data_IF_081666491297
#
_entry.id   IF_081666491297
#
_cell.length_a   1.000
_cell.length_b   1.000
_cell.length_c   1.000
_cell.angle_alpha   90.00
_cell.angle_beta   90.00
_cell.angle_gamma   90.00
#
_symmetry.space_group_name_H-M   'P 1'
#
loop_
_entity.id
_entity.type
_entity.pdbx_description
1 polymer ?
#
# COMPACT_ATOMS: atom_id res chain seq x y z
N UNK A 1 -0.19 -12.12 32.17
CA UNK A 1 0.29 -12.25 30.97
C UNK A 1 0.32 -13.31 30.31
N UNK A 2 -0.56 -13.42 28.81
CA UNK A 2 -0.61 -14.70 28.27
C UNK A 2 0.81 -15.36 27.88
N UNK A 3 1.52 -15.53 28.74
CA UNK A 3 2.80 -16.30 28.38
C UNK A 3 3.94 -14.60 27.93
N UNK A 4 3.55 -13.84 27.94
CA UNK A 4 4.42 -12.74 27.09
C UNK A 4 5.44 -12.42 28.14
N UNK A 5 6.51 -12.71 27.75
CA UNK A 5 7.90 -11.90 28.28
C UNK A 5 7.74 -10.84 28.47
N UNK A 6 8.01 -9.94 29.94
CA UNK A 6 7.86 -8.88 30.46
C UNK A 6 8.90 -7.97 29.89
N UNK A 7 10.09 -8.80 29.65
CA UNK A 7 11.45 -8.01 29.20
C UNK A 7 11.81 -7.44 28.12
N UNK A 8 10.51 -7.79 26.95
CA UNK A 8 10.76 -7.43 25.40
C UNK A 8 9.48 -6.69 25.42
N UNK A 9 8.65 -5.63 26.50
CA UNK A 9 7.72 -4.84 26.58
C UNK A 9 8.27 -3.50 26.73
N UNK A 10 8.36 -2.48 25.72
CA UNK A 10 8.94 -1.13 26.23
C UNK A 10 8.15 -0.45 27.75
N UNK A 11 8.54 0.31 27.89
CA UNK A 11 8.29 0.86 29.89
C UNK A 11 7.18 1.61 29.33
N UNK A 12 6.55 2.18 28.31
CA UNK A 12 5.53 3.10 28.13
C UNK A 12 4.37 2.19 27.74
N UNK A 13 4.51 0.93 27.71
CA UNK A 13 3.44 -0.26 27.03
C UNK A 13 2.80 -0.69 27.59
N UNK A 14 1.12 -0.44 27.84
CA UNK A 14 0.49 -0.47 28.81
C UNK A 14 -0.56 -1.59 28.68
N UNK A 15 -0.54 -1.85 27.12
CA UNK A 15 -1.16 -3.29 26.47
C UNK A 15 -0.74 -3.44 25.29
N UNK A 16 -1.24 -4.78 24.74
CA UNK A 16 -0.40 -4.93 23.15
C UNK A 16 -2.19 -4.87 22.32
N UNK A 17 -2.02 -4.64 20.97
CA UNK A 17 -3.12 -4.93 20.00
C UNK A 17 -3.24 -6.56 19.58
N UNK A 18 -4.50 -6.96 19.18
CA UNK A 18 -4.39 -7.80 18.43
C UNK A 18 -5.19 -7.31 17.16
N UNK A 19 -4.37 -8.16 15.98
CA UNK A 19 -5.07 -8.06 14.47
C UNK A 19 -6.60 -9.15 15.03
N UNK A 20 -7.50 -8.33 14.42
CA UNK A 20 -8.96 -8.81 14.29
C UNK A 20 -9.11 -8.84 12.66
N UNK A 21 -9.90 -9.75 11.82
CA UNK A 21 -10.43 -9.42 10.44
C UNK A 21 -11.71 -9.75 10.82
N UNK A 22 -12.39 -9.39 10.23
CA UNK A 22 -13.60 -9.34 10.57
C UNK A 22 -14.49 -9.04 9.15
N UNK A 23 -15.45 -10.51 8.70
CA UNK A 23 -16.15 -10.05 7.71
C UNK A 23 -17.66 -9.14 8.07
N UNK A 24 -18.35 -8.33 7.25
CA UNK A 24 -19.40 -7.74 7.83
C UNK A 24 -20.39 -7.68 6.59
N UNK A 25 -21.75 -7.91 6.62
CA UNK A 25 -22.85 -7.87 6.33
C UNK A 25 -23.57 -6.57 6.22
N UNK A 26 -23.35 -5.58 5.27
CA UNK A 26 -24.37 -4.05 5.79
C UNK A 26 -25.81 -4.56 5.98
N UNK A 27 -26.04 -3.73 6.87
CA UNK A 27 -28.02 -3.73 6.88
C UNK A 27 -28.40 -2.33 7.13
N UNK A 28 -27.55 -1.39 6.26
CA UNK A 28 -27.86 -0.20 5.91
C UNK A 28 -26.64 1.16 5.52
N UNK A 29 -26.57 2.02 5.17
CA UNK A 29 -25.58 2.77 4.71
C UNK A 29 -24.40 2.94 5.91
N UNK A 30 -24.32 2.86 6.94
CA UNK A 30 -23.85 3.26 8.04
C UNK A 30 -24.08 2.04 9.40
N UNK A 31 -24.61 0.63 8.85
CA UNK A 31 -24.90 0.11 9.88
C UNK A 31 -24.20 -1.76 8.92
N UNK A 32 -24.06 -2.47 10.10
CA UNK A 32 -23.23 -3.43 9.36
C UNK A 32 -23.20 -4.80 10.68
N UNK A 33 -23.92 -6.23 10.45
CA UNK A 33 -23.54 -7.37 11.30
C UNK A 33 -22.42 -7.99 10.60
N UNK A 34 -21.50 -8.35 12.13
CA UNK A 34 -20.35 -8.91 12.04
C UNK A 34 -20.95 -10.79 11.65
N UNK A 35 -20.55 -11.43 9.86
CA UNK A 35 -20.78 -12.40 9.95
C UNK A 35 -19.89 -13.66 10.01
N UNK A 36 -18.62 -13.35 10.00
CA UNK A 36 -17.66 -14.14 10.26
C UNK A 36 -16.41 -12.51 11.20
N UNK A 37 -15.46 -13.80 11.47
CA UNK A 37 -14.21 -12.71 12.28
C UNK A 37 -13.24 -13.89 12.91
N UNK A 38 -11.70 -13.23 13.09
CA UNK A 38 -10.27 -13.92 13.28
C UNK A 38 -9.97 -13.35 14.22
N UNK A 39 -9.12 -13.32 15.21
CA UNK A 39 -8.32 -12.68 16.27
C UNK A 39 -6.82 -13.71 16.16
N UNK A 40 -5.55 -12.42 15.80
CA UNK A 40 -4.54 -13.17 16.24
C UNK A 40 -4.31 -13.59 17.29
N UNK A 41 -5.45 -13.52 18.75
CA UNK A 41 -4.77 -13.69 20.32
C UNK A 41 -5.45 -14.89 20.45
N UNK A 42 -6.08 -15.75 19.59
CA UNK A 42 -6.50 -17.08 19.58
C UNK A 42 -5.17 -18.09 19.64
N UNK A 43 -4.38 -17.73 18.28
CA UNK A 43 -3.39 -18.26 17.84
C UNK A 43 -1.86 -17.91 18.08
N UNK A 44 -1.55 -17.97 19.04
CA UNK A 44 -0.62 -17.56 19.89
C UNK A 44 0.38 -18.63 19.71
N UNK A 45 1.51 -18.76 20.32
CA UNK A 45 2.22 -19.89 21.35
C UNK A 45 3.03 -19.17 21.57
N UNK A 46 3.74 -19.88 22.90
CA UNK A 46 4.86 -19.09 23.66
C UNK A 46 5.84 -19.90 24.48
N UNK A 47 6.82 -19.88 25.21
CA UNK A 47 7.53 -20.43 25.08
C UNK A 47 8.54 -19.77 26.43
N UNK A 48 8.22 -18.87 27.33
CA UNK A 48 8.47 -17.85 28.62
C UNK A 48 7.95 -18.88 29.69
N UNK A 49 6.72 -18.71 29.72
CA UNK A 49 5.80 -19.06 31.12
C UNK A 49 5.36 -20.61 30.93
N UNK A 50 6.14 -21.24 31.39
CA UNK A 50 5.57 -23.14 31.55
C UNK A 50 4.04 -23.05 32.13
N UNK A 51 3.50 -22.14 32.95
CA UNK A 51 2.29 -22.45 33.70
C UNK A 51 1.18 -21.75 32.84
N UNK A 52 1.86 -20.73 31.62
CA UNK A 52 0.41 -19.92 31.31
C UNK A 52 0.10 -20.75 29.74
N UNK A 53 -1.25 -20.28 29.35
CA UNK A 53 -2.10 -20.94 28.28
C UNK A 53 -0.81 -21.07 27.12
N UNK A 54 -0.59 -22.24 25.97
CA UNK A 54 -0.37 -21.94 25.05
C UNK A 54 1.27 -22.08 24.66
N UNK A 55 1.95 -22.57 25.83
CA UNK A 55 3.12 -23.19 26.46
C UNK A 55 3.61 -24.21 25.38
N UNK A 56 4.47 -24.18 24.82
CA UNK A 56 5.29 -24.87 24.19
C UNK A 56 6.61 -24.57 22.98
N UNK A 57 7.07 -25.00 21.79
CA UNK A 57 8.23 -24.09 20.99
C UNK A 57 7.47 -24.43 20.26
N UNK A 58 8.20 -22.94 19.42
CA UNK A 58 7.15 -22.27 18.37
C UNK A 58 7.56 -23.27 17.11
N UNK A 59 8.83 -23.57 16.96
CA UNK A 59 9.43 -24.21 16.04
C UNK A 59 8.14 -25.76 15.85
N UNK A 60 7.81 -26.47 16.51
CA UNK A 60 6.86 -27.49 16.40
C UNK A 60 4.90 -26.82 16.27
N UNK A 61 5.31 -25.55 16.37
CA UNK A 61 3.53 -25.03 16.01
C UNK A 61 3.82 -23.92 14.59
N UNK A 62 4.46 -24.22 13.81
CA UNK A 62 4.38 -23.45 12.48
C UNK A 62 3.70 -22.48 12.18
N UNK A 63 2.30 -22.51 12.59
CA UNK A 63 1.11 -22.21 12.02
C UNK A 63 0.17 -21.42 13.41
N UNK A 64 1.09 -20.83 14.51
CA UNK A 64 0.82 -20.67 15.43
C UNK A 64 1.63 -19.22 15.61
N UNK A 65 1.92 -18.03 16.21
CA UNK A 65 2.02 -16.89 16.22
C UNK A 65 3.01 -16.62 17.36
N UNK A 66 4.32 -16.56 17.19
CA UNK A 66 5.58 -16.68 18.57
C UNK A 66 4.97 -15.28 19.11
N UNK A 67 4.58 -15.78 20.44
CA UNK A 67 4.13 -14.10 21.22
C UNK A 67 5.47 -13.84 21.81
N UNK A 68 6.26 -14.10 21.39
CA UNK A 68 7.72 -13.87 22.31
C UNK A 68 9.36 -13.65 20.90
N UNK A 69 8.58 -13.87 19.89
CA UNK A 69 9.31 -13.89 18.39
C UNK A 69 10.13 -12.32 18.14
N UNK A 70 9.66 -11.70 18.87
CA UNK A 70 10.20 -10.02 18.81
C UNK A 70 11.00 -9.38 19.85
N UNK A 71 12.04 -9.27 20.24
CA UNK A 71 13.43 -8.90 20.99
C UNK A 71 12.21 -7.93 21.97
N UNK A 72 11.64 -6.84 21.01
CA UNK A 72 11.62 -5.39 21.68
C UNK A 72 10.26 -5.25 21.01
N UNK A 73 9.04 -5.26 21.55
CA UNK A 73 7.59 -4.57 21.10
C UNK A 73 7.00 -3.04 21.90
N UNK A 74 6.20 -2.82 20.88
CA UNK A 74 5.31 -1.57 21.33
C UNK A 74 4.36 -1.80 21.57
N UNK A 75 2.99 -1.41 22.05
CA UNK A 75 1.43 -1.39 21.74
C UNK A 75 1.41 -2.33 20.53
N UNK A 76 1.40 -1.92 19.27
CA UNK A 76 1.54 -2.46 18.06
C UNK A 76 2.73 -3.12 18.34
N UNK A 77 2.28 -4.56 17.37
CA UNK A 77 3.87 -5.45 17.41
C UNK A 77 3.34 -6.02 16.16
N UNK A 78 2.02 -6.26 15.69
CA UNK A 78 2.35 -7.02 14.69
C UNK A 78 1.91 -6.30 13.33
N UNK A 79 0.97 -5.21 13.54
CA UNK A 79 0.92 -4.00 12.44
C UNK A 79 0.38 -4.76 10.62
N UNK A 80 -0.63 -5.29 11.22
CA UNK A 80 -0.96 -6.25 9.66
C UNK A 80 -1.49 -4.79 8.78
N UNK A 81 -1.49 -4.77 7.77
CA UNK A 81 -1.65 -3.49 7.05
C UNK A 81 -1.96 -3.56 5.61
N UNK A 82 -2.39 -4.93 5.21
CA UNK A 82 -2.80 -5.13 3.86
C UNK A 82 -3.88 -6.54 4.30
N UNK A 83 -4.82 -6.66 3.36
CA UNK A 83 -5.84 -7.74 2.86
C UNK A 83 -6.44 -8.01 2.00
N UNK A 84 -6.19 -8.85 1.32
CA UNK A 84 -6.68 -9.73 -0.03
C UNK A 84 -7.22 -11.13 0.59
N UNK A 85 -8.41 -11.37 -0.35
CA UNK A 85 -9.28 -12.31 -0.64
C UNK A 85 -9.29 -13.11 -1.82
N UNK A 86 -9.30 -14.38 -1.12
CA UNK A 86 -9.00 -15.62 -2.60
C UNK A 86 -10.54 -16.20 -2.76
N UNK A 87 -11.94 -15.86 -3.41
CA UNK A 87 -12.93 -16.08 -3.66
C UNK A 87 -12.90 -17.54 -3.85
N UNK A 88 -11.88 -18.76 -4.79
CA UNK A 88 -11.48 -19.49 -5.18
C UNK A 88 -10.90 -21.28 -4.22
N UNK A 89 -10.01 -20.35 -3.10
CA UNK A 89 -9.80 -21.32 -1.82
C UNK A 89 -10.32 -20.91 -0.91
N UNK A 90 -11.43 -19.94 -0.54
CA UNK A 90 -11.86 -19.32 0.30
C UNK A 90 -10.79 -18.86 1.52
N UNK A 91 -9.83 -18.19 1.29
CA UNK A 91 -8.84 -17.91 2.17
C UNK A 91 -8.08 -16.08 2.04
N UNK A 92 -7.35 -16.01 3.40
CA UNK A 92 -7.28 -14.44 3.04
C UNK A 92 -6.01 -14.12 3.31
N UNK A 93 -4.78 -13.56 3.05
CA UNK A 93 -3.66 -13.32 2.69
C UNK A 93 -3.53 -11.61 3.70
N UNK A 94 -2.63 -11.62 4.73
CA UNK A 94 -2.52 -10.40 4.82
C UNK A 94 -0.69 -10.32 5.05
N UNK A 95 -0.05 -8.86 5.52
CA UNK A 95 0.84 -8.50 5.27
C UNK A 95 1.08 -8.07 6.59
N UNK A 96 2.37 -8.79 7.44
CA UNK A 96 2.87 -8.40 8.82
C UNK A 96 4.35 -7.85 8.56
N UNK A 97 4.30 -6.59 8.64
CA UNK A 97 5.96 -5.90 8.30
C UNK A 97 6.38 -6.16 9.48
N UNK A 98 6.11 -5.77 11.09
CA UNK A 98 6.88 -5.77 12.39
C UNK A 98 7.20 -7.75 12.26
N UNK A 99 6.86 -8.95 11.68
CA UNK A 99 7.05 -9.81 11.68
C UNK A 99 8.02 -10.12 10.38
N UNK A 100 7.40 -9.21 9.25
CA UNK A 100 8.24 -9.33 8.09
C UNK A 100 7.76 -11.06 7.50
N UNK A 101 6.87 -10.69 7.55
CA UNK A 101 5.97 -11.84 7.09
C UNK A 101 4.76 -11.37 6.54
N UNK A 102 3.94 -12.78 5.25
CA UNK A 102 2.47 -12.44 5.12
C UNK A 102 1.70 -13.93 5.66
N UNK A 103 0.61 -13.82 5.75
CA UNK A 103 0.09 -14.65 6.79
C UNK A 103 -0.89 -15.11 5.71
N UNK A 104 -1.44 -16.31 5.59
CA UNK A 104 -2.72 -16.93 5.39
C UNK A 104 -3.62 -17.77 5.85
N UNK A 105 -4.63 -17.03 5.86
CA UNK A 105 -5.82 -17.79 6.85
C UNK A 105 -6.84 -18.53 6.54
N UNK A 106 -7.37 -19.11 6.61
CA UNK A 106 -8.94 -20.10 6.33
C UNK A 106 -9.85 -19.20 6.77
N UNK A 107 -10.57 -19.26 5.58
CA UNK A 107 -11.87 -18.59 6.04
C UNK A 107 -13.08 -19.07 5.63
N UNK A 108 -12.75 -20.39 5.23
CA UNK A 108 -13.91 -21.74 5.29
C UNK A 108 -14.37 -22.30 6.52
N UNK A 109 -14.05 -21.33 7.68
CA UNK A 109 -14.55 -21.50 8.69
C UNK A 109 -16.04 -20.68 9.24
N UNK A 110 -16.62 -21.72 10.56
CA UNK A 110 -17.36 -20.58 10.96
C UNK A 110 -16.23 -19.70 11.96
N UNK A 111 -17.09 -18.30 12.61
CA UNK A 111 -16.29 -17.90 14.00
C UNK A 111 -16.12 -18.50 15.16
N UNK A 112 -16.39 -19.66 15.14
CA UNK A 112 -16.33 -21.01 16.56
C UNK A 112 -14.71 -21.42 16.15
N UNK A 113 -15.21 -22.03 15.03
CA UNK A 113 -13.89 -22.94 14.28
C UNK A 113 -13.07 -21.80 13.97
N UNK A 114 -12.93 -20.57 13.75
CA UNK A 114 -11.53 -19.80 13.57
C UNK A 114 -11.39 -19.31 14.70
N UNK A 115 -11.97 -19.51 15.97
CA UNK A 115 -11.07 -19.07 17.18
C UNK A 115 -10.23 -20.55 17.60
N UNK A 116 -10.45 -21.52 17.65
CA UNK A 116 -9.79 -22.62 17.51
C UNK A 116 -8.87 -23.06 16.77
N UNK A 117 -8.03 -24.26 16.71
CA UNK A 117 -7.26 -24.88 15.76
C UNK A 117 -7.41 -24.77 13.84
N UNK A 118 -8.36 -24.29 13.77
CA UNK A 118 -8.93 -24.16 12.39
C UNK A 118 -8.70 -23.05 12.06
N UNK A 119 -8.25 -22.46 12.95
CA UNK A 119 -8.25 -20.52 12.45
C UNK A 119 -6.30 -20.38 12.28
N UNK A 120 -5.77 -21.35 12.84
CA UNK A 120 -3.84 -21.21 13.01
C UNK A 120 -3.84 -21.27 11.80
N UNK A 121 -2.59 -20.46 11.39
CA UNK A 121 -2.23 -19.91 10.16
C UNK A 121 -2.18 -21.32 9.23
N UNK A 122 -2.64 -21.20 7.80
CA UNK A 122 -2.50 -21.97 7.01
C UNK A 122 -0.79 -21.91 6.58
N UNK A 123 -0.10 -20.94 6.37
CA UNK A 123 0.54 -20.24 5.80
C UNK A 123 1.44 -19.17 6.07
N UNK A 124 2.49 -19.01 6.21
CA UNK A 124 2.92 -18.01 6.31
C UNK A 124 4.66 -17.79 5.36
N UNK A 125 5.03 -16.68 4.84
CA UNK A 125 6.40 -16.53 4.02
C UNK A 125 6.95 -15.09 4.19
N UNK A 126 8.40 -15.04 4.56
CA UNK A 126 9.21 -13.70 4.40
C UNK A 126 10.52 -14.27 5.98
N UNK A 127 10.14 -14.43 6.97
CA UNK A 127 11.18 -14.73 7.72
C UNK A 127 10.95 -15.87 8.59
N UNK A 128 11.24 -17.03 8.37
CA UNK A 128 11.11 -18.15 9.61
C UNK A 128 11.64 -18.18 10.44
N UNK A 129 12.59 -17.39 10.95
CA UNK A 129 12.86 -17.02 12.15
C UNK A 129 12.38 -16.72 13.11
N UNK A 130 10.79 -16.35 12.48
CA UNK A 130 9.68 -15.52 13.53
C UNK A 130 8.82 -16.97 14.01
N UNK A 131 9.48 -18.31 13.90
CA UNK A 131 8.84 -19.31 14.31
C UNK A 131 9.70 -20.59 14.53
N UNK A 132 10.69 -20.11 14.38
CA UNK A 132 12.15 -20.83 14.64
C UNK A 132 12.55 -21.33 13.76
N UNK A 133 12.26 -22.13 12.63
CA UNK A 133 12.49 -22.38 11.48
C UNK A 133 13.29 -22.13 10.88
N UNK A 134 14.35 -20.71 11.12
CA UNK A 134 15.85 -20.15 9.65
C UNK A 134 16.41 -19.02 10.68
N UNK A 135 17.67 -19.01 9.96
CA UNK A 135 18.29 -17.17 10.63
C UNK A 135 17.66 -16.48 10.51
N UNK A 136 18.97 -15.66 10.30
CA UNK A 136 18.96 -13.99 9.96
C UNK A 136 19.16 -14.12 9.00
N UNK A 137 20.01 -14.92 8.12
CA UNK A 137 20.43 -14.99 6.67
C UNK A 137 19.01 -16.00 5.80
N UNK A 138 17.78 -16.28 6.53
CA UNK A 138 16.43 -16.79 5.47
C UNK A 138 15.91 -15.76 5.61
N UNK A 139 15.62 -14.81 6.03
CA UNK A 139 14.74 -13.45 5.78
C UNK A 139 14.89 -12.79 4.58
N UNK A 140 13.67 -12.98 4.13
CA UNK A 140 13.91 -12.10 2.59
C UNK A 140 12.75 -10.86 2.77
N UNK A 141 11.56 -10.93 3.63
CA UNK A 141 11.16 -9.47 3.57
C UNK A 141 11.49 -8.32 4.77
N UNK A 142 11.39 -7.16 4.62
CA UNK A 142 11.74 -6.42 5.24
C UNK A 142 11.08 -5.24 5.23
N UNK A 143 10.12 -4.95 6.18
CA UNK A 143 9.32 -4.08 6.45
C UNK A 143 7.87 -4.15 5.61
N UNK A 144 7.37 -5.72 4.74
CA UNK A 144 6.75 -5.43 4.14
C UNK A 144 5.14 -4.78 3.61
N UNK A 145 4.27 -4.61 2.50
CA UNK A 145 3.28 -4.21 2.76
C UNK A 145 2.48 -5.13 1.65
N UNK A 146 1.05 -5.05 1.26
CA UNK A 146 0.40 -5.11 0.19
C UNK A 146 0.38 -6.77 -0.61
N UNK A 147 0.74 -7.76 0.55
CA UNK A 147 0.55 -8.88 0.16
C UNK A 147 -0.68 -9.27 -0.74
N UNK A 148 -0.81 -9.47 -1.89
CA UNK A 148 -1.53 -9.68 -2.88
C UNK A 148 -1.99 -11.16 -3.59
N UNK A 149 -3.20 -12.04 -3.54
CA UNK A 149 -2.98 -12.92 -4.91
C UNK A 149 -3.22 -12.41 -6.71
N UNK A 150 -2.07 -12.93 -7.02
CA UNK A 150 -2.31 -12.87 -8.49
C UNK A 150 -3.67 -13.14 -9.22
N UNK A 151 -4.39 -12.28 -9.53
CA UNK A 151 -5.71 -13.14 -9.97
C UNK A 151 -5.97 -13.45 -11.45
N UNK A 152 -7.00 -14.22 -11.32
CA UNK A 152 -7.28 -15.06 -12.60
C UNK A 152 -7.20 -14.48 -14.26
N UNK A 153 -6.53 -14.70 -14.86
CA UNK A 153 -6.37 -14.51 -16.29
C UNK A 153 -4.81 -13.25 -16.47
N UNK A 154 -4.36 -13.38 -15.26
CA UNK A 154 -2.92 -12.68 -15.17
C UNK A 154 -1.76 -13.43 -15.33
N UNK A 155 -0.88 -12.99 -15.88
CA UNK A 155 0.36 -13.93 -15.84
C UNK A 155 0.78 -14.06 -14.16
N UNK A 156 1.04 -15.38 -14.28
CA UNK A 156 1.34 -15.93 -12.50
C UNK A 156 0.39 -16.28 -11.71
N UNK A 157 -0.90 -16.28 -12.01
CA UNK A 157 -2.28 -16.56 -11.34
C UNK A 157 -1.89 -17.70 -10.61
N UNK A 158 -2.42 -18.02 -9.04
CA UNK A 158 -1.91 -18.47 -7.99
C UNK A 158 -1.02 -18.03 -7.16
N UNK A 159 -0.64 -17.18 -7.66
CA UNK A 159 1.41 -17.09 -7.13
C UNK A 159 0.74 -15.27 -5.92
N UNK A 160 1.85 -14.75 -5.28
CA UNK A 160 1.38 -13.93 -4.55
C UNK A 160 2.35 -12.83 -5.06
N UNK A 161 2.30 -11.42 -5.34
CA UNK A 161 3.02 -10.53 -4.67
C UNK A 161 3.09 -10.24 -3.43
N UNK A 162 4.21 -9.31 -2.98
CA UNK A 162 4.28 -8.29 -1.77
C UNK A 162 5.31 -7.65 -2.33
N UNK A 163 4.90 -5.77 -2.01
CA UNK A 163 5.60 -5.11 -1.85
C UNK A 163 6.55 -5.12 -0.13
N UNK A 164 8.00 -5.15 -1.06
CA UNK A 164 9.12 -5.52 0.05
C UNK A 164 10.00 -3.84 0.25
N UNK A 165 9.36 -3.82 1.07
CA UNK A 165 10.10 -2.09 1.43
C UNK A 165 11.50 -1.71 1.51
N UNK A 166 11.96 -3.13 2.35
CA UNK A 166 13.73 -2.59 2.27
C UNK A 166 14.05 -1.84 3.68
N UNK A 167 13.17 -1.98 4.23
CA UNK A 167 13.65 -1.24 5.99
C UNK A 167 14.61 -2.56 6.24
N UNK A 168 15.57 -1.81 6.60
CA UNK A 168 16.68 -2.53 7.55
C UNK A 168 17.03 -3.43 6.89
N UNK A 169 17.35 -3.72 5.75
CA UNK A 169 17.28 -4.53 4.66
C UNK A 169 19.29 -4.89 4.87
N UNK A 170 20.09 -5.60 4.91
CA UNK A 170 21.11 -6.04 4.81
C UNK A 170 22.30 -5.00 3.45
N UNK A 171 21.99 -5.16 2.74
CA UNK A 171 22.11 -5.01 1.33
C UNK A 171 22.01 -3.92 0.79
N UNK A 172 21.51 -2.79 1.67
CA UNK A 172 20.67 -1.39 1.69
C UNK A 172 19.57 -1.24 1.39
N UNK A 173 18.98 -0.13 1.65
CA UNK A 173 17.79 1.03 1.52
C UNK A 173 17.15 0.76 0.18
N UNK A 174 16.85 0.20 -0.17
CA UNK A 174 15.87 0.03 -1.97
C UNK A 174 14.34 -1.13 -1.47
N UNK A 175 13.58 -0.88 -2.56
CA UNK A 175 12.51 -1.52 -2.64
C UNK A 175 11.95 -2.05 -3.85
N UNK A 176 11.46 -3.15 -3.39
CA UNK A 176 11.12 -4.53 -4.55
C UNK A 176 9.85 -5.02 -4.63
N UNK A 177 9.40 -5.63 -5.38
CA UNK A 177 8.27 -6.36 -5.45
C UNK A 177 8.75 -7.94 -6.05
N UNK A 178 8.27 -8.99 -4.68
CA UNK A 178 8.43 -10.10 -4.59
C UNK A 178 7.43 -10.80 -5.18
N UNK A 179 7.63 -11.94 -6.03
CA UNK A 179 6.51 -12.56 -6.65
C UNK A 179 6.96 -14.12 -6.28
N UNK A 180 6.04 -14.80 -5.76
CA UNK A 180 6.68 -16.38 -5.58
C UNK A 180 5.36 -17.55 -5.49
N UNK A 181 5.54 -18.48 -6.08
CA UNK A 181 4.12 -19.67 -5.96
C UNK A 181 4.37 -20.15 -4.40
N UNK A 182 3.32 -19.98 -3.24
CA UNK A 182 3.21 -21.19 -2.89
C UNK A 182 2.60 -22.50 -2.51
N UNK A 183 3.36 -23.30 -1.95
CA UNK A 183 3.35 -25.15 -2.17
C UNK A 183 2.02 -25.61 -1.83
N UNK A 184 0.89 -24.44 -2.40
CA UNK A 184 -0.50 -24.97 -2.58
C UNK A 184 -0.77 -26.38 -2.79
N UNK A 185 -1.30 -27.15 -2.59
CA UNK A 185 -1.93 -28.54 -2.73
C UNK A 185 -3.43 -28.84 -3.21
N UNK A 186 -3.88 -29.63 -3.52
CA UNK A 186 -5.42 -29.52 -4.45
C UNK A 186 -6.16 -29.80 -3.18
N UNK A 187 -6.09 -30.03 -2.13
CA UNK A 187 -7.08 -29.94 -0.89
C UNK A 187 -6.72 -28.18 -0.22
N UNK A 188 -6.16 -27.03 -1.03
CA UNK A 188 -5.86 -26.04 -0.19
C UNK A 188 -5.19 -25.76 0.49
N UNK A 189 -4.55 -27.06 1.15
CA UNK A 189 -3.41 -26.62 2.37
C UNK A 189 -2.39 -26.29 1.89
N UNK A 190 -1.11 -26.12 2.16
CA UNK A 190 0.13 -25.86 2.40
C UNK A 190 1.19 -26.55 2.09
N UNK A 191 1.88 -27.50 1.81
CA UNK A 191 3.12 -28.03 1.78
C UNK A 191 4.43 -27.71 2.80
N UNK A 192 4.26 -28.91 3.85
CA UNK A 192 5.00 -27.95 4.84
C UNK A 192 6.35 -28.85 5.06
N UNK A 193 7.05 -29.29 5.33
CA UNK A 193 8.19 -30.39 5.36
C UNK A 193 8.31 -30.46 6.89
N UNK A 194 8.55 -31.47 7.58
CA UNK A 194 9.07 -31.97 8.50
C UNK A 194 10.10 -30.90 9.62
N UNK A 195 9.87 -30.29 10.10
CA UNK A 195 11.36 -29.17 10.66
C UNK A 195 11.64 -28.28 9.92
N UNK A 196 11.46 -28.62 8.36
CA UNK A 196 11.77 -26.78 8.02
C UNK A 196 10.84 -25.71 7.57
N UNK A 197 11.16 -24.85 7.44
CA UNK A 197 10.15 -23.65 6.82
C UNK A 197 9.80 -23.83 5.80
N UNK A 198 8.27 -23.14 5.32
CA UNK A 198 7.63 -23.53 4.31
C UNK A 198 8.55 -22.62 3.76
N UNK A 199 8.39 -23.22 2.37
CA UNK A 199 8.89 -22.99 0.75
C UNK A 199 8.07 -22.02 0.48
N UNK A 200 8.38 -21.28 -0.81
CA UNK A 200 9.89 -21.47 -1.24
C UNK A 200 11.02 -20.61 -0.22
N UNK A 201 12.08 -21.60 -0.09
CA UNK A 201 12.98 -20.77 0.36
C UNK A 201 13.90 -19.38 0.07
N UNK A 202 13.18 -18.69 -1.51
CA UNK A 202 13.68 -17.66 -2.31
C UNK A 202 12.98 -17.00 -2.64
N UNK A 203 13.02 -16.14 -3.25
CA UNK A 203 12.11 -15.03 -4.09
C UNK A 203 12.19 -15.05 -5.46
N UNK A 204 11.75 -13.93 -6.09
CA UNK A 204 11.63 -13.73 -7.66
C UNK A 204 11.14 -12.72 -7.27
N UNK A 205 12.54 -11.85 -7.74
CA UNK A 205 12.11 -10.47 -7.53
C UNK A 205 11.66 -9.85 -9.04
N UNK A 206 10.68 -9.56 -9.08
CA UNK A 206 9.99 -9.00 -10.49
C UNK A 206 9.99 -7.44 -10.26
N UNK A 207 10.38 -6.80 -9.80
CA UNK A 207 10.24 -5.17 -9.74
C UNK A 207 11.22 -4.95 -8.82
N UNK A 208 12.42 -4.31 -9.18
CA UNK A 208 13.31 -3.58 -8.98
C UNK A 208 13.46 -1.92 -10.29
N UNK A 209 13.43 -0.83 -9.23
CA UNK A 209 13.74 0.48 -9.78
C UNK A 209 15.48 0.66 -10.49
N UNK A 210 15.62 1.22 -11.65
CA UNK A 210 16.74 1.69 -11.39
C UNK A 210 17.25 3.21 -11.69
N UNK A 211 18.51 3.85 -10.97
CA UNK A 211 18.66 3.18 -9.75
C UNK A 211 17.64 2.96 -8.37
N UNK A 212 17.95 1.77 -7.99
CA UNK A 212 17.34 1.28 -6.95
C UNK A 212 16.56 2.20 -5.87
N UNK A 213 17.72 2.85 -5.45
CA UNK A 213 17.17 4.08 -4.11
C UNK A 213 16.39 5.48 -4.73
N UNK A 214 15.97 5.55 -6.45
CA UNK A 214 14.99 6.08 -7.13
C UNK A 214 13.49 5.95 -6.26
N UNK A 215 13.09 5.03 -6.03
CA UNK A 215 11.87 4.28 -5.80
C UNK A 215 11.40 3.47 -4.20
N UNK A 216 12.95 3.96 -3.28
CA UNK A 216 12.77 3.42 -2.02
C UNK A 216 11.90 4.39 -1.53
N UNK A 217 10.83 3.30 -0.49
CA UNK A 217 9.65 3.75 0.16
C UNK A 217 9.83 2.79 1.54
N UNK A 218 10.32 3.58 2.47
CA UNK A 218 10.51 2.68 3.87
C UNK A 218 9.13 2.15 4.48
N UNK A 219 7.97 2.40 4.39
CA UNK A 219 6.78 2.03 4.74
C UNK A 219 6.01 2.91 3.75
N UNK A 220 4.21 2.43 3.98
CA UNK A 220 3.38 2.33 2.89
C UNK A 220 3.76 1.85 1.61
N UNK A 221 2.72 2.06 0.30
CA UNK A 221 3.49 1.53 -0.43
C UNK A 221 2.15 0.26 -0.90
N UNK A 222 2.73 -0.35 -1.99
CA UNK A 222 2.08 -1.22 -3.08
C UNK A 222 2.44 -2.11 -4.18
N UNK A 223 2.17 -3.50 -4.52
CA UNK A 223 2.38 -3.71 -5.98
C UNK A 223 1.62 -4.69 -6.52
N UNK A 224 1.34 -4.71 -7.42
CA UNK A 224 0.15 -5.41 -8.38
C UNK A 224 0.66 -6.36 -9.77
N UNK A 225 0.33 -7.06 -9.98
CA UNK A 225 0.76 -7.58 -11.19
C UNK A 225 -0.41 -7.40 -12.29
N UNK A 226 -0.31 -6.83 -13.70
CA UNK A 226 -1.12 -6.67 -14.33
C UNK A 226 -1.56 -7.81 -15.29
N UNK A 227 -2.78 -7.52 -16.32
CA UNK A 227 -3.38 -8.61 -16.88
C UNK A 227 -2.15 -8.86 -18.31
N UNK A 228 -1.48 -7.56 -18.78
CA UNK A 228 -0.86 -7.33 -19.79
C UNK A 228 0.78 -8.07 -19.32
N UNK A 229 0.86 -8.26 -17.81
CA UNK A 229 2.44 -8.83 -17.42
C UNK A 229 2.79 -7.59 -16.99
N UNK A 230 2.79 -6.47 -17.73
CA UNK A 230 3.38 -5.19 -16.69
C UNK A 230 3.15 -5.38 -14.75
N UNK A 231 3.68 -4.50 -13.98
CA UNK A 231 3.78 -4.38 -12.84
C UNK A 231 3.37 -3.44 -12.61
N UNK A 232 2.47 -2.84 -11.74
CA UNK A 232 2.05 -1.14 -11.10
C UNK A 232 2.78 -1.57 -10.12
N UNK A 233 3.61 -0.51 -9.52
CA UNK A 233 4.28 -0.52 -8.68
C UNK A 233 3.89 1.47 -8.26
N UNK A 234 4.00 1.01 -6.31
CA UNK A 234 3.73 2.38 -5.85
C UNK A 234 4.51 2.46 -4.77
N UNK A 235 5.48 3.90 -4.66
CA UNK A 235 6.11 4.07 -3.57
C UNK A 235 5.69 5.33 -2.71
N UNK A 236 4.47 4.96 -1.71
CA UNK A 236 3.58 5.72 -1.41
C UNK A 236 3.86 6.67 -0.37
N UNK A 237 5.19 6.11 0.52
CA UNK A 237 6.02 7.40 0.95
C UNK A 237 6.40 8.70 -0.13
N UNK A 238 6.31 8.85 -1.13
CA UNK A 238 7.03 9.41 -2.34
C UNK A 238 5.45 10.13 -2.79
N UNK A 239 4.65 9.77 -3.14
CA UNK A 239 3.63 10.12 -3.69
C UNK A 239 3.57 9.02 -5.51
N UNK A 240 4.09 8.33 -5.34
CA UNK A 240 5.51 8.04 -6.92
C UNK A 240 4.14 6.76 -7.45
N UNK A 241 3.52 5.97 -8.34
CA UNK A 241 3.39 5.32 -8.81
C UNK A 241 4.13 4.93 -10.40
N UNK A 242 4.49 3.72 -10.47
CA UNK A 242 4.88 3.51 -11.98
C UNK A 242 4.71 2.22 -12.73
N UNK A 243 3.87 2.06 -13.80
CA UNK A 243 4.27 0.78 -14.29
C UNK A 243 5.45 0.26 -15.07
N UNK A 244 5.73 -0.99 -15.25
CA UNK A 244 6.69 -1.24 -15.00
C UNK A 244 6.58 -2.23 -16.55
N UNK A 245 7.31 -2.89 -17.23
CA UNK A 245 7.24 -4.28 -18.14
C UNK A 245 7.79 -5.15 -17.25
N UNK A 246 7.58 -6.43 -18.04
CA UNK A 246 8.98 -7.35 -17.33
C UNK A 246 10.04 -7.10 -17.58
N UNK A 247 10.41 -6.62 -18.65
CA UNK A 247 12.29 -6.18 -18.88
C UNK A 247 13.22 -5.25 -18.52
N UNK A 248 11.62 -4.91 -17.31
CA UNK A 248 12.24 -3.07 -16.63
C UNK A 248 11.98 -1.60 -17.14
N UNK A 249 11.24 -1.61 -18.39
CA UNK A 249 10.91 -0.51 -18.65
C UNK A 249 9.90 0.24 -18.22
N UNK A 250 9.74 1.44 -17.64
CA UNK A 250 8.97 2.19 -16.91
C UNK A 250 7.81 2.74 -18.78
N UNK A 251 7.32 2.30 -18.48
CA UNK A 251 5.83 2.83 -19.37
C UNK A 251 5.88 4.01 -19.25
N UNK A 252 4.74 4.37 -17.81
CA UNK A 252 4.99 5.58 -17.01
C UNK A 252 4.86 6.14 -15.85
N UNK A 253 4.91 7.45 -15.09
CA UNK A 253 5.23 7.62 -13.85
C UNK A 253 3.91 8.46 -13.83
N UNK A 254 3.45 8.36 -12.42
CA UNK A 254 2.50 9.06 -11.82
C UNK A 254 3.28 10.01 -10.54
N UNK A 255 2.95 10.83 -10.76
CA UNK A 255 2.95 11.87 -9.11
C UNK A 255 1.68 12.08 -8.75
N UNK A 256 1.38 12.02 -7.41
CA UNK A 256 0.12 12.31 -7.01
C UNK A 256 0.46 14.37 -6.66
N UNK A 257 -0.31 15.23 -7.05
CA UNK A 257 -0.83 16.31 -6.78
C UNK A 257 -1.16 17.07 -5.61
N UNK A 258 -1.67 15.85 -4.42
CA UNK A 258 -2.42 15.92 -3.52
C UNK A 258 -1.55 16.19 -2.43
N UNK A 259 -1.58 17.11 -1.12
CA UNK A 259 -0.78 17.17 -0.33
C UNK A 259 -1.75 17.72 0.50
N UNK A 260 -1.46 17.36 1.90
CA UNK A 260 -2.22 17.88 3.05
C UNK A 260 -2.62 19.55 2.90
N UNK A 261 -1.79 20.33 2.74
CA UNK A 261 -2.02 21.95 2.43
C UNK A 261 -2.47 22.20 0.78
N UNK A 262 -2.67 21.25 -0.07
CA UNK A 262 -3.70 21.41 -0.98
C UNK A 262 -3.38 20.78 -2.35
N UNK A 263 -3.61 21.18 -3.43
CA UNK A 263 -3.56 20.64 -4.77
C UNK A 263 -1.93 21.29 -5.42
N UNK A 264 -1.61 20.38 -5.76
CA UNK A 264 0.22 21.20 -6.36
C UNK A 264 -0.32 21.71 -8.19
N UNK A 265 0.58 22.43 -8.21
CA UNK A 265 0.27 23.05 -9.60
C UNK A 265 1.26 21.70 -10.29
N UNK A 266 0.92 21.61 -11.94
CA UNK A 266 1.64 21.10 -12.73
C UNK A 266 3.02 21.06 -12.76
N UNK A 267 3.78 19.91 -12.82
CA UNK A 267 5.23 19.78 -12.52
C UNK A 267 5.93 20.44 -11.53
N UNK A 268 4.61 21.27 -10.30
CA UNK A 268 4.77 21.11 -8.87
C UNK A 268 5.64 20.48 -8.75
N UNK A 269 6.80 20.14 -7.39
CA UNK A 269 7.92 19.29 -6.62
C UNK A 269 6.70 19.74 -5.21
N UNK A 270 6.48 18.24 -4.62
CA UNK A 270 5.94 18.40 -3.24
C UNK A 270 6.95 18.42 -2.79
N UNK A 271 6.58 18.71 -1.33
CA UNK A 271 7.83 19.41 0.11
C UNK A 271 8.03 18.02 0.49
N UNK A 272 9.23 17.38 0.54
CA UNK A 272 9.89 16.91 1.26
C UNK A 272 10.98 16.70 1.99
N UNK A 273 11.38 15.27 2.80
CA UNK A 273 12.42 15.46 3.74
C UNK A 273 13.03 14.12 3.19
N UNK A 274 13.98 13.48 3.96
CA UNK A 274 15.07 12.16 3.15
C UNK A 274 14.20 10.80 3.41
N UNK A 275 12.88 11.00 3.86
CA UNK A 275 11.98 9.45 4.16
C UNK A 275 10.61 9.79 3.18
N UNK A 276 10.25 10.55 3.24
CA UNK A 276 9.06 11.14 2.30
C UNK A 276 8.85 12.05 2.06
N UNK A 277 7.56 12.40 0.82
CA UNK A 277 7.22 13.53 0.57
C UNK A 277 5.70 14.24 1.32
N UNK A 278 5.41 15.36 0.91
CA UNK A 278 4.11 15.93 1.77
C UNK A 278 3.05 15.01 0.82
N UNK A 279 2.77 14.60 -0.33
CA UNK A 279 2.06 14.03 -0.80
C UNK A 279 1.59 12.45 -1.47
N UNK A 280 1.78 11.71 -0.29
CA UNK A 280 2.09 10.17 0.49
C UNK A 280 0.45 9.83 0.07
N UNK A 281 0.75 8.94 -0.46
CA UNK A 281 -0.61 7.40 -1.18
C UNK A 281 -0.14 5.98 -0.13
N UNK A 282 -1.51 5.75 0.21
CA UNK A 282 -1.18 4.51 0.83
C UNK A 282 -0.89 3.62 0.20
N UNK A 283 -1.21 3.10 -1.46
CA UNK A 283 -1.56 2.31 -2.26
C UNK A 283 -2.31 2.61 -3.44
N UNK A 284 -2.03 2.08 -4.59
CA UNK A 284 -2.01 1.76 -5.68
C UNK A 284 -2.71 0.59 -6.35
N UNK A 285 -4.13 0.74 -6.71
CA UNK A 285 -4.33 -0.25 -7.13
C UNK A 285 -5.56 -0.05 -8.93
N UNK A 286 -4.88 -0.86 -9.76
CA UNK A 286 -5.73 -0.75 -10.95
C UNK A 286 -6.70 -1.67 -11.34
N UNK A 287 -7.91 -1.15 -11.36
CA UNK A 287 -9.33 -1.89 -11.48
C UNK A 287 -9.07 -1.80 -13.82
N UNK A 288 -9.26 -2.52 -14.47
CA UNK A 288 -9.86 -2.54 -15.76
C UNK A 288 -11.56 -1.70 -16.28
N UNK A 289 -11.60 -1.44 -17.02
CA UNK A 289 -13.02 -0.25 -17.65
C UNK A 289 -13.89 -1.52 -17.72
N UNK A 290 -13.51 -2.69 -17.52
CA UNK A 290 -14.86 -3.85 -17.64
C UNK A 290 -14.68 -4.46 -16.18
N UNK A 291 -14.19 -3.92 -14.80
CA UNK A 291 -14.41 -4.48 -13.67
C UNK A 291 -15.54 -4.07 -13.34
N UNK A 292 -16.33 -5.67 -12.49
CA UNK A 292 -17.48 -5.38 -12.29
C UNK A 292 -18.18 -4.49 -11.29
N UNK A 293 -17.57 -3.88 -10.21
CA UNK A 293 -17.71 -2.57 -9.39
C UNK A 293 -17.84 -1.33 -10.39
N UNK A 294 -17.55 -1.04 -11.46
CA UNK A 294 -17.86 -0.09 -12.22
C UNK A 294 -18.87 0.19 -12.72
N UNK A 295 -19.68 -1.48 -13.52
CA UNK A 295 -20.71 -1.94 -14.33
C UNK A 295 -21.92 -0.75 -13.83
N UNK A 296 -22.32 0.07 -14.49
CA UNK A 296 -23.53 0.86 -14.02
C UNK A 296 -22.89 1.78 -13.67
N UNK A 297 -21.97 2.62 -13.49
CA UNK A 297 -21.69 3.83 -12.91
C UNK A 297 -21.10 4.74 -13.87
N UNK A 298 -21.40 6.25 -13.34
CA UNK A 298 -20.92 7.21 -14.19
C UNK A 298 -19.46 7.28 -13.96
N UNK A 299 -18.98 7.31 -15.41
CA UNK A 299 -17.14 7.47 -15.20
C UNK A 299 -16.91 8.62 -16.17
N UNK A 300 -17.95 9.57 -16.77
CA UNK A 300 -17.43 10.80 -16.90
C UNK A 300 -16.18 11.43 -15.99
N UNK A 301 -15.20 11.60 -16.76
CA UNK A 301 -14.24 12.50 -15.93
C UNK A 301 -14.34 13.84 -15.15
N UNK A 302 -14.00 14.07 -13.90
CA UNK A 302 -14.14 14.86 -12.99
C UNK A 302 -13.30 15.98 -13.57
N UNK A 303 -12.94 17.13 -12.91
CA UNK A 303 -11.96 18.28 -12.38
C UNK A 303 -10.17 17.33 -12.60
N UNK A 304 -9.40 17.82 -13.18
CA UNK A 304 -8.07 17.22 -13.03
C UNK A 304 -7.73 17.68 -11.16
N UNK A 305 -7.23 16.49 -10.81
CA UNK A 305 -6.76 16.66 -9.69
C UNK A 305 -5.54 17.48 -8.96
N UNK A 306 -4.32 18.11 -10.03
CA UNK A 306 -3.79 19.28 -10.63
C UNK A 306 -4.15 20.10 -10.62
N UNK A 307 -3.83 21.26 -9.71
CA UNK A 307 -4.28 22.52 -10.39
C UNK A 307 -3.05 23.40 -11.76
N UNK A 308 -3.72 23.51 -13.12
CA UNK A 308 -3.40 24.07 -14.27
C UNK A 308 -2.85 25.77 -13.60
N UNK A 309 -1.68 25.98 -14.10
CA UNK A 309 -1.37 27.26 -14.14
C UNK A 309 -2.14 28.67 -14.96
N UNK A 310 -3.28 29.23 -14.11
CA UNK A 310 -4.25 29.62 -14.82
C UNK A 310 -3.74 31.39 -15.12
N UNK A 311 -2.96 31.91 -16.01
CA UNK A 311 -2.17 33.24 -16.21
C UNK A 311 -3.36 34.13 -16.37
N UNK A 312 -4.34 33.99 -16.74
CA UNK A 312 -5.71 34.44 -16.58
C UNK A 312 -6.09 35.26 -15.22
N UNK A 313 -5.44 34.03 -14.24
CA UNK A 313 -5.86 34.53 -12.53
C UNK A 313 -5.29 35.43 -12.41
N UNK A 314 -5.77 36.84 -12.24
CA UNK A 314 -4.75 37.81 -11.85
C UNK A 314 -4.76 38.11 -9.80
N UNK A 315 -5.50 37.75 -9.27
CA UNK A 315 -5.56 37.80 -8.12
C UNK A 315 -5.39 36.45 -7.39
N UNK A 316 -5.11 35.82 -8.16
CA UNK A 316 -4.17 34.49 -7.64
C UNK A 316 -5.84 33.30 -6.63
N UNK A 317 -6.70 33.87 -7.15
CA UNK A 317 -7.66 33.03 -6.18
C UNK A 317 -8.52 31.59 -6.36
N UNK A 318 -7.85 31.21 -7.77
CA UNK A 318 -8.60 29.68 -8.34
C UNK A 318 -9.23 30.23 -9.37
N UNK A 319 -9.98 31.42 -9.53
CA UNK A 319 -10.91 30.95 -10.90
C UNK A 319 -10.60 32.51 -11.18
N UNK A 320 -10.87 32.42 -12.56
CA UNK A 320 -11.24 33.72 -13.69
C UNK A 320 -12.30 34.25 -13.48
N UNK A 321 -12.76 35.56 -13.34
CA UNK A 321 -13.98 36.00 -13.10
C UNK A 321 -13.59 37.78 -13.04
N UNK A 322 -14.74 38.42 -12.89
CA UNK A 322 -14.82 39.81 -13.04
C UNK A 322 -13.51 40.46 -12.31
N UNK A 323 -12.71 39.76 -11.36
CA UNK A 323 -11.81 40.55 -10.53
C UNK A 323 -10.99 40.66 -11.66
N UNK A 324 -10.27 39.40 -11.89
CA UNK A 324 -8.95 39.45 -12.92
C UNK A 324 -9.52 40.13 -14.06
N UNK A 325 -10.63 40.37 -15.19
CA UNK A 325 -11.34 41.17 -15.96
C UNK A 325 -10.81 42.30 -15.53
N UNK A 326 -11.40 42.82 -14.10
CA UNK A 326 -11.18 44.47 -13.73
C UNK A 326 -9.73 44.67 -13.81
N UNK A 327 -8.95 43.94 -13.45
CA UNK A 327 -7.11 43.88 -13.00
C UNK A 327 -6.46 44.08 -14.74
N UNK A 328 -6.98 43.33 -15.82
CA UNK A 328 -6.89 43.50 -17.11
C UNK A 328 -7.10 44.43 -17.85
N UNK A 329 -8.16 44.98 -17.53
CA UNK A 329 -9.22 46.27 -18.02
C UNK A 329 -7.82 47.54 -17.23
N UNK A 330 -7.96 47.51 -16.05
CA UNK A 330 -6.70 48.44 -15.27
C UNK A 330 -5.05 48.27 -16.30
N UNK A 331 -5.12 47.45 -16.37
CA UNK A 331 -3.78 47.36 -17.17
C UNK A 331 -3.97 47.92 -18.67
N UNK A 332 -5.19 48.34 -18.82
CA UNK A 332 -5.47 47.69 -20.84
C UNK A 332 -4.49 49.34 -21.45
N UNK A 333 -3.87 48.78 -22.12
CA UNK A 333 -2.81 50.04 -23.30
C UNK A 333 -1.02 49.90 -22.60
N UNK A 334 -1.00 49.07 -21.21
CA UNK A 334 0.38 48.99 -20.97
C UNK A 334 0.89 48.42 -21.67
N UNK A 335 2.77 48.90 -21.93
CA UNK A 335 3.54 48.39 -23.03
C UNK A 335 4.77 47.92 -22.43
N UNK A 336 5.44 47.02 -22.55
CA UNK A 336 6.96 46.41 -21.93
C UNK A 336 6.57 45.03 -21.41
N UNK A 337 7.93 44.57 -20.44
CA UNK A 337 7.62 42.80 -20.04
C UNK A 337 7.13 42.43 -18.83
N UNK A 338 6.88 44.26 -17.87
CA UNK A 338 6.18 44.50 -16.66
C UNK A 338 4.25 44.07 -16.88
N UNK A 339 4.14 44.03 -17.79
CA UNK A 339 2.65 44.11 -18.02
C UNK A 339 1.75 43.15 -17.38
N UNK A 340 1.27 42.47 -16.67
CA UNK A 340 0.37 41.49 -15.85
C UNK A 340 -0.53 40.76 -16.76
N UNK A 341 -1.43 41.62 -17.88
CA UNK A 341 -2.47 41.53 -18.50
C UNK A 341 -2.03 41.06 -19.61
N UNK A 342 -0.54 41.15 -20.24
CA UNK A 342 -0.30 40.56 -21.55
C UNK A 342 -0.17 39.23 -21.18
N UNK A 343 -1.30 38.48 -22.31
CA UNK A 343 -1.14 37.13 -21.85
C UNK A 343 -0.69 36.42 -23.52
N UNK A 344 -0.82 37.43 -24.45
CA UNK A 344 0.04 36.85 -25.92
C UNK A 344 1.90 37.10 -25.59
N UNK A 345 1.86 37.80 -25.11
CA UNK A 345 3.64 38.38 -24.67
C UNK A 345 3.87 38.94 -25.86
N UNK A 346 2.68 39.87 -26.62
CA UNK A 346 3.09 40.90 -27.86
C UNK A 346 3.48 42.17 -27.22
N UNK A 347 3.67 42.14 -25.69
CA UNK A 347 4.21 43.73 -25.63
C UNK A 347 3.52 44.71 -24.77
N UNK A 348 2.19 44.29 -25.15
CA UNK A 348 1.23 45.62 -24.89
C UNK A 348 -0.25 44.85 -24.65
N UNK A 349 -0.59 45.07 -23.68
CA UNK A 349 -2.15 44.70 -22.79
C UNK A 349 -3.17 45.67 -24.23
N UNK A 350 -4.39 44.41 -24.38
CA UNK A 350 -5.19 45.03 -25.59
C UNK A 350 -6.09 43.48 -25.79
N UNK A 351 -6.77 44.07 -26.75
CA UNK A 351 -8.00 43.49 -27.79
C UNK A 351 -7.85 41.54 -27.26
N UNK A 352 -6.41 41.61 -28.07
CA UNK A 352 -5.86 39.58 -27.97
C UNK A 352 -5.95 38.94 -26.45
N UNK A 353 -6.05 39.99 -25.74
CA UNK A 353 -5.03 39.80 -24.10
C UNK A 353 -7.02 39.77 -23.75
N UNK A 354 -7.54 40.51 -23.92
CA UNK A 354 -9.06 40.20 -23.43
C UNK A 354 -9.81 39.23 -23.62
N UNK A 355 -9.17 38.38 -25.28
CA UNK A 355 -9.73 37.28 -25.71
C UNK A 355 -9.45 36.21 -24.82
N UNK A 356 -8.17 36.24 -24.36
CA UNK A 356 -7.45 35.01 -23.50
C UNK A 356 -8.30 34.84 -22.50
N UNK A 357 -8.12 36.00 -21.60
CA UNK A 357 -8.67 35.53 -20.25
C UNK A 357 -10.62 35.52 -20.20
N UNK A 358 -11.56 35.75 -21.18
CA UNK A 358 -12.72 35.36 -21.47
C UNK A 358 -12.76 34.25 -21.91
N UNK A 359 -11.81 33.68 -22.98
CA UNK A 359 -11.77 32.40 -22.91
C UNK A 359 -11.72 31.04 -22.00
N UNK A 360 -11.10 31.70 -20.58
CA UNK A 360 -10.49 30.94 -19.48
C UNK A 360 -11.37 30.89 -18.53
N UNK A 361 -12.68 31.69 -18.67
CA UNK A 361 -13.66 32.37 -17.80
C UNK A 361 -14.11 30.84 -16.99
N UNK A 362 -14.11 31.02 -15.39
CA UNK A 362 -14.52 30.19 -14.69
C UNK A 362 -13.70 29.79 -13.60
N UNK A 363 -13.57 28.49 -13.00
CA UNK A 363 -12.70 27.95 -11.98
C UNK A 363 -11.35 27.26 -12.85
N UNK A 364 -9.94 27.92 -11.98
CA UNK A 364 -8.88 27.18 -12.60
C UNK A 364 -9.20 25.45 -12.37
N UNK A 365 -8.71 24.88 -13.60
CA UNK A 365 -8.34 23.97 -13.03
C UNK A 365 -8.21 22.92 -11.86
#
# INVERSE_FOLDING_TARGET
AKGRDPETIAEDVTHLLAERIVEVRPTGPTTAEVVWQWSSWDHHIQNHDPDAPHYGNPADHPGRIDFNGLDAVGTDWIHANSIDYNEQLDQIVISTPFFNELWIIDHDTTTEEASGPAGDLLYRWGNPRMYGRGGAEDQILYGNHDALWIQEGTPGTGNLTIFNNGKDRPEGAFSTIEEFTPPLQPDGSYALEPGEAWAPLQTNTVFQYDPPEAFFSRFISGGMRLPNGNLLACAGGFGTVVEQTPEGEVVWTYHSPLTQDGRLFQGELPGQNYWNTDNRIFRAVRYAPDHPGLVGRDLTPGPFLERYPCPTDLDGNGEVNGADLTQLLADWGCTGDDCVGDFDGNGTVGGPDLTIILSAWGECG
#
